data_IF_771081621394
#
_entry.id   IF_771081621394
#
_cell.length_a   1.000
_cell.length_b   1.000
_cell.length_c   1.000
_cell.angle_alpha   90.00
_cell.angle_beta   90.00
_cell.angle_gamma   90.00
#
_symmetry.space_group_name_H-M   'P 1'
#
loop_
_entity.id
_entity.type
_entity.pdbx_description
1 polymer ?
#
# COMPACT_ATOMS: atom_id res chain seq x y z
N UNK A 1 0.81 21.14 15.63
CA UNK A 1 -0.06 21.26 14.25
C UNK A 1 -1.02 20.11 14.13
N UNK A 2 -2.31 20.32 13.79
CA UNK A 2 -3.28 19.25 13.75
C UNK A 2 -3.34 18.55 12.50
N UNK A 3 -4.00 16.85 13.08
CA UNK A 3 -3.80 15.83 12.30
C UNK A 3 -4.71 16.68 10.84
N UNK A 4 -3.54 16.17 9.55
CA UNK A 4 -3.69 16.85 8.35
C UNK A 4 -4.76 15.78 7.75
N UNK A 5 -5.94 16.30 6.71
CA UNK A 5 -6.76 15.66 5.94
C UNK A 5 -5.49 14.46 5.04
N UNK A 6 -6.68 13.22 4.67
CA UNK A 6 -6.03 12.32 4.34
C UNK A 6 -6.71 11.28 3.25
N UNK A 7 -8.07 11.64 2.70
CA UNK A 7 -8.42 11.27 1.87
C UNK A 7 -7.63 11.42 0.11
N UNK A 8 -6.80 10.58 -0.02
CA UNK A 8 -5.98 10.69 -1.07
C UNK A 8 -6.11 9.60 -1.81
N UNK A 9 -6.92 9.38 -3.28
CA UNK A 9 -6.88 8.31 -4.36
C UNK A 9 -5.80 8.79 -5.55
N UNK A 10 -5.69 7.54 -5.73
CA UNK A 10 -4.44 7.40 -6.80
C UNK A 10 -4.73 5.96 -7.59
N UNK A 11 -5.27 6.30 -8.69
CA UNK A 11 -6.18 5.67 -9.63
C UNK A 11 -5.41 5.02 -11.10
N UNK A 12 -4.10 6.11 -11.49
CA UNK A 12 -3.24 6.02 -12.45
C UNK A 12 -4.40 6.25 -13.75
N UNK A 13 -6.12 6.20 -13.66
CA UNK A 13 -6.91 6.40 -14.54
C UNK A 13 -7.41 7.68 -14.94
N UNK A 14 -6.15 7.83 -15.72
CA UNK A 14 -6.11 9.66 -16.32
C UNK A 14 -5.47 9.82 -15.74
N UNK A 15 -4.67 9.86 -15.65
CA UNK A 15 -3.41 10.99 -14.46
C UNK A 15 -2.56 10.06 -14.47
N UNK A 16 -1.29 10.70 -14.28
CA UNK A 16 0.22 9.74 -14.13
C UNK A 16 0.75 9.79 -12.79
N UNK A 17 -0.07 10.14 -11.82
CA UNK A 17 -0.13 10.02 -10.22
C UNK A 17 -0.07 8.73 -10.18
N UNK A 18 0.75 8.07 -10.04
CA UNK A 18 0.74 6.15 -9.74
C UNK A 18 0.95 6.00 -7.83
N UNK A 19 1.44 7.46 -7.38
CA UNK A 19 1.79 7.09 -5.72
C UNK A 19 0.95 7.68 -4.81
N UNK A 20 0.35 7.61 -3.73
CA UNK A 20 -0.15 7.87 -2.24
C UNK A 20 0.68 8.58 -1.42
N UNK A 21 1.08 9.63 -1.38
CA UNK A 21 1.77 10.68 -0.38
C UNK A 21 3.09 11.66 -0.95
N UNK A 22 4.23 12.15 -0.69
CA UNK A 22 3.74 11.55 1.28
C UNK A 22 3.36 11.82 1.98
N UNK A 23 3.35 11.05 2.81
CA UNK A 23 2.63 11.53 4.48
C UNK A 23 3.54 10.99 6.16
N UNK A 24 3.32 12.55 6.59
CA UNK A 24 3.96 12.03 7.85
C UNK A 24 3.49 11.29 8.86
N UNK A 25 3.88 9.88 8.96
CA UNK A 25 3.63 8.80 9.82
C UNK A 25 3.77 8.64 11.10
N UNK A 26 4.61 10.08 11.75
CA UNK A 26 5.65 10.03 13.10
C UNK A 26 4.93 11.20 13.41
N UNK A 27 4.48 10.77 14.32
CA UNK A 27 3.38 11.96 15.33
C UNK A 27 4.44 13.11 16.16
N UNK A 28 4.02 13.99 15.98
CA UNK A 28 4.63 15.64 16.38
C UNK A 28 5.41 15.56 17.54
N UNK A 29 6.45 15.62 17.54
CA UNK A 29 7.49 15.34 18.82
C UNK A 29 7.64 14.11 19.45
N UNK A 30 7.38 13.09 18.49
CA UNK A 30 7.40 11.49 18.67
C UNK A 30 8.57 11.34 17.95
N UNK A 31 9.19 9.54 18.21
CA UNK A 31 10.61 8.71 17.77
C UNK A 31 9.44 7.46 17.89
N UNK A 32 9.32 7.11 16.29
CA UNK A 32 8.94 5.57 16.12
C UNK A 32 9.84 4.60 15.70
N UNK A 33 9.77 3.73 16.10
CA UNK A 33 10.54 2.53 15.52
C UNK A 33 10.47 1.36 14.87
N UNK A 34 8.77 1.96 14.24
CA UNK A 34 8.21 1.20 13.09
C UNK A 34 7.21 1.83 12.41
N UNK A 35 6.34 1.71 11.20
CA UNK A 35 5.26 1.93 10.71
C UNK A 35 4.19 0.57 10.14
N UNK A 36 3.39 0.71 10.54
CA UNK A 36 2.53 -0.57 9.54
C UNK A 36 1.20 0.57 8.48
N UNK A 37 1.36 -0.52 7.55
CA UNK A 37 -0.20 -0.40 6.31
C UNK A 37 -0.48 -1.55 6.15
N UNK A 38 -1.51 -0.88 6.15
CA UNK A 38 -3.17 -2.11 5.94
C UNK A 38 -3.63 -2.34 4.46
N UNK A 39 -3.15 -2.98 3.82
CA UNK A 39 -3.76 -3.94 2.83
C UNK A 39 -5.05 -4.29 2.69
N UNK A 40 -6.30 -3.87 2.30
CA UNK A 40 -7.42 -4.16 2.37
C UNK A 40 -8.14 -4.85 1.07
N UNK A 41 -8.29 -5.75 0.63
CA UNK A 41 -8.60 -6.55 -0.55
C UNK A 41 -10.45 -6.89 -0.55
N UNK A 42 -11.38 -6.22 -0.71
CA UNK A 42 -12.39 -6.35 -0.55
C UNK A 42 -13.37 -7.10 -1.37
N UNK A 43 -12.46 -7.14 -2.35
CA UNK A 43 -13.26 -8.66 -3.52
C UNK A 43 -12.19 -9.34 -3.54
N UNK A 44 -11.48 -9.71 -2.55
CA UNK A 44 -10.36 -10.43 -2.66
C UNK A 44 -9.13 -10.66 -3.42
N UNK A 45 -8.58 -11.37 -4.24
CA UNK A 45 -7.55 -11.43 -4.77
C UNK A 45 -7.46 -12.82 -5.56
N UNK A 46 -8.24 -13.07 -7.11
CA UNK A 46 -8.67 -13.64 -7.63
C UNK A 46 -9.04 -13.44 -9.16
N UNK A 47 -8.14 -14.05 -10.04
CA UNK A 47 -8.90 -14.37 -11.73
C UNK A 47 -9.19 -15.33 -12.00
N UNK A 48 -10.23 -15.25 -12.95
CA UNK A 48 -11.09 -16.14 -13.65
C UNK A 48 -10.26 -16.87 -14.77
N UNK A 49 -10.58 -17.84 -15.33
CA UNK A 49 -9.89 -18.59 -16.88
C UNK A 49 -11.23 -18.80 -17.52
N UNK A 50 -11.41 -18.46 -18.76
CA UNK A 50 -12.34 -18.37 -19.96
C UNK A 50 -13.10 -19.80 -19.35
N UNK A 51 -13.30 -20.92 -18.81
CA UNK A 51 -13.75 -21.68 -18.49
C UNK A 51 -14.42 -21.66 -17.43
N UNK A 52 -14.33 -20.94 -16.80
CA UNK A 52 -14.93 -20.76 -15.14
C UNK A 52 -13.89 -21.21 -14.04
N UNK A 53 -12.85 -21.77 -14.57
CA UNK A 53 -11.84 -21.98 -13.06
C UNK A 53 -11.19 -20.58 -12.53
N UNK A 54 -10.92 -20.61 -11.23
CA UNK A 54 -10.23 -19.77 -10.41
C UNK A 54 -8.66 -19.80 -10.78
N UNK A 55 -8.10 -18.73 -10.92
CA UNK A 55 -6.66 -18.58 -11.68
C UNK A 55 -5.91 -17.58 -10.59
N UNK A 56 -4.46 -17.86 -9.84
CA UNK A 56 -4.04 -16.67 -9.25
C UNK A 56 -3.88 -15.44 -9.92
N UNK A 57 -4.11 -14.68 -8.79
CA UNK A 57 -3.96 -13.12 -9.71
C UNK A 57 -2.89 -12.14 -8.46
N UNK A 58 -2.39 -11.93 -9.08
CA UNK A 58 -0.71 -10.97 -8.68
C UNK A 58 -1.62 -9.65 -8.75
N UNK A 59 -0.97 -9.22 -7.44
CA UNK A 59 -1.15 -7.44 -6.91
C UNK A 59 -0.11 -7.30 -6.90
N UNK A 60 0.98 -6.37 -6.69
CA UNK A 60 2.58 -5.76 -7.18
C UNK A 60 1.93 -4.45 -6.42
N UNK A 61 2.93 -4.06 -5.56
CA UNK A 61 2.86 -2.91 -4.64
C UNK A 61 4.18 -2.43 -4.00
N UNK A 62 4.61 -1.13 -4.22
CA UNK A 62 5.93 -0.24 -3.33
C UNK A 62 5.38 0.60 -2.49
N UNK A 63 6.38 0.55 -1.15
CA UNK A 63 5.99 1.52 -0.03
C UNK A 63 7.52 2.09 -0.20
N UNK A 64 7.69 2.96 -0.42
CA UNK A 64 8.68 4.41 0.12
C UNK A 64 8.52 4.85 1.34
N UNK A 65 9.75 5.23 1.76
CA UNK A 65 9.80 5.56 3.45
C UNK A 65 10.94 6.11 3.79
N UNK A 66 11.35 6.85 4.83
CA UNK A 66 12.60 7.67 4.63
C UNK A 66 12.38 8.43 6.51
N UNK A 67 13.35 8.72 7.09
CA UNK A 67 13.51 9.43 8.32
C UNK A 67 13.30 10.78 8.03
N UNK A 68 12.11 11.59 8.46
CA UNK A 68 12.01 12.98 8.21
C UNK A 68 13.12 13.98 8.41
N UNK A 69 13.26 14.78 7.79
CA UNK A 69 14.67 15.69 8.16
C UNK A 69 15.95 15.50 8.02
N UNK A 70 16.23 14.01 7.72
CA UNK A 70 17.25 13.15 7.97
C UNK A 70 18.90 13.85 6.66
N UNK A 71 17.93 14.22 5.35
CA UNK A 71 18.61 14.29 4.38
C UNK A 71 19.02 12.84 3.88
N UNK A 72 18.79 11.79 4.32
CA UNK A 72 18.72 11.06 4.06
C UNK A 72 17.77 10.10 2.26
N UNK A 73 18.09 9.56 1.34
CA UNK A 73 17.53 9.09 0.54
C UNK A 73 15.98 7.68 0.61
N UNK A 74 14.99 7.74 0.13
CA UNK A 74 14.03 6.69 0.44
C UNK A 74 14.66 5.27 0.04
N UNK A 75 14.16 4.52 0.93
CA UNK A 75 14.39 3.40 1.57
C UNK A 75 12.76 2.72 1.04
N UNK A 76 13.15 1.77 -0.45
CA UNK A 76 11.96 1.27 -1.62
C UNK A 76 11.97 -0.17 -0.64
N UNK A 77 10.73 -0.37 -0.75
CA UNK A 77 10.40 -2.06 -0.31
C UNK A 77 9.06 -2.55 -1.35
N UNK A 78 9.22 -2.95 -2.24
CA UNK A 78 8.17 -3.59 -2.92
C UNK A 78 7.92 -4.74 -3.24
N UNK A 79 6.75 -5.31 -2.88
CA UNK A 79 5.84 -6.86 -2.65
C UNK A 79 4.80 -7.17 -3.59
N UNK A 80 4.81 -8.61 -3.40
CA UNK A 80 3.79 -9.12 -4.24
C UNK A 80 2.80 -10.33 -3.56
N UNK A 81 1.20 -9.74 -4.03
CA UNK A 81 0.42 -10.85 -3.25
C UNK A 81 -0.03 -11.36 -3.94
N UNK A 82 -0.36 -12.79 -3.94
CA UNK A 82 -0.57 -13.96 -5.29
C UNK A 82 -1.43 -14.96 -4.73
N UNK A 83 -2.73 -14.94 -4.94
CA UNK A 83 -3.74 -15.29 -4.27
C UNK A 83 -5.14 -15.87 -5.65
N UNK A 84 -5.30 -16.85 -4.93
CA UNK A 84 -7.07 -17.45 -5.75
C UNK A 84 -8.13 -17.99 -4.81
N UNK A 85 -8.14 -16.26 -3.93
CA UNK A 85 -9.33 -16.13 -3.09
C UNK A 85 -9.89 -15.30 -3.63
N UNK A 86 -11.37 -15.67 -3.65
CA UNK A 86 -12.47 -14.61 -4.05
C UNK A 86 -13.17 -13.87 -2.93
N UNK A 87 -13.31 -14.16 -1.40
CA UNK A 87 -13.34 -13.82 -0.22
C UNK A 87 -12.54 -12.36 0.22
N UNK A 88 -13.39 -11.29 0.13
CA UNK A 88 -13.04 -10.32 1.50
C UNK A 88 -11.54 -10.30 2.30
N UNK A 89 -10.45 -10.35 2.15
CA UNK A 89 -8.87 -9.91 2.82
C UNK A 89 -8.28 -8.76 3.00
N UNK A 90 -7.37 -9.16 3.63
CA UNK A 90 -6.13 -7.67 4.16
C UNK A 90 -4.83 -8.74 4.72
N UNK A 91 -4.39 -7.64 4.41
CA UNK A 91 -2.54 -8.03 5.40
C UNK A 91 -2.05 -6.66 6.08
N UNK A 92 -1.19 -7.19 6.72
CA UNK A 92 -0.36 -6.05 7.12
C UNK A 92 1.06 -6.11 6.93
N UNK A 93 1.51 -5.16 6.35
CA UNK A 93 2.97 -4.99 6.64
C UNK A 93 3.76 -4.16 7.64
N UNK A 94 4.39 -4.53 8.31
CA UNK A 94 5.62 -3.71 9.13
C UNK A 94 7.21 -3.26 8.87
N UNK A 95 7.42 -2.08 8.89
CA UNK A 95 8.72 -1.54 8.56
C UNK A 95 9.31 -0.77 9.38
#
# INVERSE_FOLDING_TARGET
MTRTVVDFAASGINDNETWLGPFLACPQNEVVDAFEVNFAFPNGICGFQNNGNKRVRHVEYEIQYRVYGSGSGWTSKPGVYALKNINGLGFTERF
#
